data_IF_172730073738
#
_entry.id   IF_172730073738
#
_cell.length_a   1.000
_cell.length_b   1.000
_cell.length_c   1.000
_cell.angle_alpha   90.00
_cell.angle_beta   90.00
_cell.angle_gamma   90.00
#
_symmetry.space_group_name_H-M   'P 1'
#
loop_
_entity.id
_entity.type
_entity.pdbx_description
1 polymer ?
#
# COMPACT_ATOMS: atom_id res chain seq x y z
N UNK A 1 5.12 1.39 -18.43
CA UNK A 1 6.02 0.59 -16.63
C UNK A 1 4.72 0.37 -15.82
N UNK A 2 4.44 -0.80 -15.66
CA UNK A 2 3.69 -1.20 -14.73
C UNK A 2 3.86 -1.46 -13.29
N UNK A 3 3.89 -0.53 -12.46
CA UNK A 3 4.13 -0.71 -11.24
C UNK A 3 3.36 -1.38 -10.48
N UNK A 4 4.18 -2.61 -9.78
CA UNK A 4 3.31 -3.45 -8.85
C UNK A 4 2.54 -2.77 -7.88
N UNK A 5 1.07 -3.48 -7.70
CA UNK A 5 -0.49 -3.16 -6.86
C UNK A 5 1.21 -3.24 -5.22
N UNK A 6 1.75 -3.93 -5.04
CA UNK A 6 2.79 -3.60 -3.77
C UNK A 6 3.36 -2.62 -3.57
N UNK A 7 4.45 -1.83 -5.11
CA UNK A 7 5.34 -1.15 -5.01
C UNK A 7 4.99 0.29 -4.85
N UNK A 8 3.66 0.28 -5.24
CA UNK A 8 2.62 1.44 -5.22
C UNK A 8 2.31 1.47 -3.94
N UNK A 9 1.80 0.33 -3.04
CA UNK A 9 1.60 0.55 -1.46
C UNK A 9 2.36 0.86 -1.06
N UNK A 10 3.96 0.33 -0.94
CA UNK A 10 4.90 0.20 -0.52
C UNK A 10 5.51 1.76 -0.49
N UNK A 11 5.54 2.47 -1.60
CA UNK A 11 5.99 3.77 -1.90
C UNK A 11 4.76 5.34 -0.87
N UNK A 12 3.65 4.51 -1.04
CA UNK A 12 2.62 5.30 0.02
C UNK A 12 2.69 5.31 1.20
N UNK A 13 3.38 3.76 1.52
CA UNK A 13 3.38 3.61 3.20
C UNK A 13 5.02 4.98 3.61
N UNK A 14 6.07 4.29 2.52
CA UNK A 14 7.63 5.41 2.72
C UNK A 14 6.91 6.82 3.17
N UNK A 15 6.12 7.11 1.93
CA UNK A 15 6.10 8.37 1.77
C UNK A 15 5.45 9.18 3.34
N UNK A 16 3.95 8.10 3.86
CA UNK A 16 3.47 8.44 4.92
C UNK A 16 4.26 8.62 6.10
N UNK A 17 5.37 7.40 6.18
CA UNK A 17 6.31 7.32 7.14
C UNK A 17 7.38 8.63 7.29
N UNK A 18 7.43 8.92 6.33
CA UNK A 18 8.52 10.15 6.28
C UNK A 18 7.74 11.34 6.39
N UNK A 19 6.87 12.01 6.30
CA UNK A 19 5.76 12.73 6.67
C UNK A 19 5.45 12.86 7.75
N UNK A 20 5.09 11.76 8.13
CA UNK A 20 4.50 11.43 9.98
C UNK A 20 4.86 10.84 10.95
N UNK A 21 6.50 10.17 10.29
CA UNK A 21 6.50 9.24 11.37
C UNK A 21 5.61 8.64 12.57
N UNK A 22 5.01 8.04 12.25
CA UNK A 22 3.99 6.87 12.90
C UNK A 22 4.46 5.90 13.61
N UNK A 23 4.02 5.77 15.07
CA UNK A 23 4.53 4.19 15.82
C UNK A 23 4.01 3.10 14.96
N UNK A 24 2.82 3.44 14.31
CA UNK A 24 2.27 2.06 14.16
C UNK A 24 1.44 2.81 12.57
N UNK A 25 1.38 2.01 11.40
CA UNK A 25 0.65 2.71 10.38
C UNK A 25 0.36 1.14 9.91
N UNK A 26 -1.16 1.23 8.69
CA UNK A 26 -1.94 0.20 8.34
C UNK A 26 -2.20 0.80 6.84
N UNK A 27 -1.62 0.49 5.52
CA UNK A 27 -2.46 0.77 4.77
C UNK A 27 -3.02 -0.50 3.87
N UNK A 28 -3.99 -0.52 3.35
CA UNK A 28 -5.14 -0.93 2.43
C UNK A 28 -4.88 -0.54 0.88
N UNK A 29 -4.74 -1.36 0.23
CA UNK A 29 -4.67 -0.88 -1.39
C UNK A 29 -5.81 -1.86 -2.05
N UNK A 30 -7.36 -1.05 -2.24
CA UNK A 30 -8.10 -1.74 -2.82
C UNK A 30 -7.75 -1.60 -4.18
N UNK A 31 -7.48 -3.08 -5.09
CA UNK A 31 -7.17 -2.47 -6.99
C UNK A 31 -8.60 -2.58 -7.57
N UNK A 32 -9.20 -2.20 -8.16
CA UNK A 32 -10.31 -2.65 -8.83
C UNK A 32 -10.29 -3.34 -9.24
N UNK A 33 -11.37 -4.77 -9.37
CA UNK A 33 -11.43 -5.86 -10.15
C UNK A 33 -11.03 -5.90 -11.66
N UNK A 34 -10.65 -6.75 -12.63
CA UNK A 34 -10.41 -6.94 -13.79
C UNK A 34 -11.25 -8.71 -13.70
N UNK A 35 -11.96 -8.51 -14.72
CA UNK A 35 -12.16 -10.11 -15.16
C UNK A 35 -12.87 -11.31 -13.72
N UNK A 36 -13.28 -10.42 -13.13
CA UNK A 36 -13.64 -10.90 -11.59
C UNK A 36 -12.70 -11.45 -10.55
N UNK A 37 -11.71 -10.72 -10.59
CA UNK A 37 -10.72 -10.98 -9.74
C UNK A 37 -10.54 -10.16 -8.95
N UNK A 38 -10.82 -9.63 -7.64
CA UNK A 38 -10.59 -8.56 -6.56
C UNK A 38 -9.19 -8.66 -6.38
N UNK A 39 -8.04 -7.98 -5.96
CA UNK A 39 -6.84 -7.67 -5.66
C UNK A 39 -6.97 -6.55 -4.45
N UNK A 40 -6.60 -7.26 -3.18
CA UNK A 40 -6.98 -6.18 -1.88
C UNK A 40 -5.20 -6.65 -1.53
N UNK A 41 -4.58 -5.68 -1.46
CA UNK A 41 -3.05 -5.57 -0.74
C UNK A 41 -2.68 -4.80 0.41
N UNK A 42 -2.40 -6.04 1.78
CA UNK A 42 -2.39 -4.94 3.11
C UNK A 42 -1.56 -4.95 3.24
N UNK A 43 -0.68 -3.80 3.45
CA UNK A 43 0.56 -3.44 4.15
C UNK A 43 0.60 -2.88 5.56
N UNK A 44 1.63 -3.13 6.39
CA UNK A 44 1.63 -2.80 7.93
C UNK A 44 2.77 -2.63 8.24
N UNK A 45 3.19 -1.50 8.84
CA UNK A 45 4.53 -1.27 9.20
C UNK A 45 4.35 -0.82 10.74
N UNK A 46 5.33 -1.24 11.22
CA UNK A 46 6.04 -0.90 12.64
C UNK A 46 7.14 -0.03 13.04
N UNK A 47 7.01 1.05 13.82
CA UNK A 47 8.89 1.16 14.19
C UNK A 47 9.24 0.30 14.60
#
# INVERSE_FOLDING_TARGET
CYISHEESINQILDDFVAACNPEEVTIKGDFNPRGNVHTVVEVRHQK
#
